data_IF_738662366356
#
_entry.id   IF_738662366356
#
_cell.length_a   1.000
_cell.length_b   1.000
_cell.length_c   1.000
_cell.angle_alpha   90.00
_cell.angle_beta   90.00
_cell.angle_gamma   90.00
#
_symmetry.space_group_name_H-M   'P 1'
#
loop_
_entity.id
_entity.type
_entity.pdbx_description
1 polymer ?
#
# COMPACT_ATOMS: atom_id res chain seq x y z
N UNK A 1 15.67 -3.70 17.04
CA UNK A 1 15.48 -4.80 17.76
C UNK A 1 15.51 -5.83 16.38
N UNK A 2 16.05 -6.86 16.40
CA UNK A 2 16.07 -8.13 15.71
C UNK A 2 15.26 -8.86 15.71
N UNK A 3 13.78 -8.42 15.49
CA UNK A 3 13.24 -9.81 15.41
C UNK A 3 13.41 -11.13 14.61
N UNK A 4 13.16 -12.10 15.39
CA UNK A 4 12.91 -13.19 14.75
C UNK A 4 12.30 -14.15 13.91
N UNK A 5 12.21 -14.67 12.97
CA UNK A 5 11.05 -14.90 12.04
C UNK A 5 10.17 -15.81 13.40
N UNK A 6 10.04 -16.37 14.30
CA UNK A 6 9.33 -16.81 15.58
C UNK A 6 8.52 -15.70 15.54
N UNK A 7 9.21 -14.49 16.23
CA UNK A 7 8.40 -13.37 16.66
C UNK A 7 7.74 -12.43 15.51
N UNK A 8 8.16 -12.39 14.37
CA UNK A 8 6.98 -12.31 13.06
C UNK A 8 5.69 -12.89 12.73
N UNK A 9 5.71 -14.41 12.77
CA UNK A 9 4.78 -14.92 13.18
C UNK A 9 3.92 -15.05 14.13
N UNK A 10 4.55 -14.77 15.37
CA UNK A 10 3.55 -14.62 16.46
C UNK A 10 2.97 -12.84 16.52
N UNK A 11 3.63 -11.83 15.87
CA UNK A 11 2.91 -10.61 15.56
C UNK A 11 2.06 -10.63 14.64
N UNK A 12 2.10 -11.38 13.54
CA UNK A 12 0.77 -11.86 12.77
C UNK A 12 -0.32 -12.68 13.30
N UNK A 13 -0.03 -13.51 13.82
CA UNK A 13 -1.13 -14.55 15.13
C UNK A 13 -1.89 -13.36 15.80
N UNK A 14 -1.48 -12.36 16.78
CA UNK A 14 -1.65 -11.54 17.13
C UNK A 14 -2.09 -10.58 16.59
N UNK A 15 -1.74 -10.12 15.19
CA UNK A 15 -2.63 -8.86 14.29
C UNK A 15 -4.12 -9.69 14.15
N UNK A 16 -4.45 -10.97 13.56
CA UNK A 16 -5.13 -11.48 13.38
C UNK A 16 -5.21 -11.47 12.29
N UNK A 17 -6.61 -12.82 11.50
CA UNK A 17 -6.76 -12.80 10.08
C UNK A 17 -8.15 -12.31 9.91
N UNK A 18 -8.52 -11.52 8.88
CA UNK A 18 -9.87 -11.08 8.18
C UNK A 18 -10.29 -10.32 9.12
N UNK A 19 -11.60 -10.23 9.37
CA UNK A 19 -12.17 -9.06 10.06
C UNK A 19 -11.81 -8.62 11.40
N UNK A 20 -11.15 -9.82 12.34
CA UNK A 20 -10.83 -9.38 13.81
C UNK A 20 -8.89 -8.94 12.98
N UNK A 21 -9.32 -7.24 13.25
CA UNK A 21 -7.40 -6.88 12.99
C UNK A 21 -7.82 -6.13 14.25
N UNK A 22 -6.56 -6.19 15.80
CA UNK A 22 -5.95 -5.31 16.38
C UNK A 22 -5.50 -4.61 15.82
N UNK A 23 -5.87 -3.77 17.05
CA UNK A 23 -4.71 -2.11 17.03
C UNK A 23 -3.20 -2.60 16.73
N UNK A 24 -2.13 -1.63 16.33
CA UNK A 24 -0.73 -1.41 16.49
C UNK A 24 -0.59 -1.54 17.90
N UNK A 25 -1.47 -1.25 18.69
CA UNK A 25 -0.83 -0.58 20.26
C UNK A 25 -1.26 -2.07 21.12
N UNK A 26 -2.03 -2.62 20.61
CA UNK A 26 -2.26 -3.87 21.02
C UNK A 26 -1.92 -5.14 20.73
N UNK A 27 -1.46 -5.16 19.86
CA UNK A 27 -0.46 -5.90 19.39
C UNK A 27 1.08 -5.75 20.13
N UNK A 28 1.18 -5.12 20.41
CA UNK A 28 2.95 -4.81 21.01
C UNK A 28 2.84 -4.57 22.12
N UNK A 29 1.80 -4.54 23.01
CA UNK A 29 0.99 -4.67 24.00
C UNK A 29 1.16 -6.36 24.55
N UNK A 30 0.43 -6.95 24.06
CA UNK A 30 0.25 -8.12 23.95
C UNK A 30 1.87 -9.20 23.47
N UNK A 31 2.16 -8.37 22.76
CA UNK A 31 3.71 -9.32 22.58
C UNK A 31 4.75 -9.23 23.15
N UNK A 32 5.03 -7.85 24.23
CA UNK A 32 5.67 -7.17 25.54
C UNK A 32 4.95 -8.19 26.59
N UNK A 33 4.03 -8.45 26.85
CA UNK A 33 3.21 -9.58 27.76
C UNK A 33 4.05 -10.93 27.79
N UNK A 34 3.99 -11.33 26.36
CA UNK A 34 4.03 -12.64 26.33
C UNK A 34 5.87 -12.66 26.07
N UNK A 35 6.46 -11.55 25.41
CA UNK A 35 8.09 -11.71 25.63
C UNK A 35 8.73 -10.42 26.45
N UNK A 36 8.57 -10.62 27.98
CA UNK A 36 9.07 -9.42 28.69
C UNK A 36 10.24 -9.45 28.84
N UNK A 37 11.89 -10.44 28.09
CA UNK A 37 12.68 -10.75 28.36
C UNK A 37 13.39 -9.56 26.87
N UNK A 38 12.33 -9.28 26.04
CA UNK A 38 12.91 -8.74 24.30
C UNK A 38 13.04 -7.26 25.28
N UNK A 39 14.07 -6.35 24.63
CA UNK A 39 13.41 -4.76 24.67
C UNK A 39 12.40 -4.17 23.46
N UNK A 40 11.42 -3.54 24.41
CA UNK A 40 10.50 -2.88 23.83
C UNK A 40 10.92 -2.57 21.72
N UNK A 41 10.02 -3.02 21.56
CA UNK A 41 9.49 -2.82 19.94
C UNK A 41 9.73 -1.46 19.40
N UNK A 42 10.73 -1.03 18.82
CA UNK A 42 10.77 0.20 18.31
C UNK A 42 9.66 1.26 17.23
N UNK A 43 9.64 2.30 17.11
CA UNK A 43 8.15 2.71 16.94
C UNK A 43 8.55 2.27 15.11
N UNK A 44 9.42 2.31 14.25
CA UNK A 44 9.88 1.58 12.97
C UNK A 44 9.15 0.44 12.54
N UNK A 45 9.60 -0.31 13.69
CA UNK A 45 8.93 -1.85 13.96
C UNK A 45 7.38 -1.79 13.98
N UNK A 46 6.36 -0.98 14.71
CA UNK A 46 5.50 -0.74 14.98
C UNK A 46 4.42 -0.51 13.37
N UNK A 47 5.30 0.68 13.16
CA UNK A 47 4.51 0.77 12.03
C UNK A 47 4.30 -0.19 10.37
N UNK A 48 5.54 -0.87 10.91
CA UNK A 48 5.78 -2.18 10.14
C UNK A 48 4.52 -3.09 9.76
N UNK A 49 3.65 -3.39 11.14
CA UNK A 49 2.78 -4.07 11.34
C UNK A 49 1.79 -4.37 10.63
N UNK A 50 1.20 -3.02 10.66
CA UNK A 50 -0.63 -2.51 10.03
C UNK A 50 0.37 -2.81 8.02
N UNK A 51 1.16 -2.68 7.45
CA UNK A 51 1.38 -2.20 6.48
C UNK A 51 1.52 -4.15 5.67
N UNK A 52 1.37 -5.02 6.56
CA UNK A 52 1.18 -6.27 6.23
C UNK A 52 0.04 -6.68 5.24
N UNK A 53 0.09 -6.85 4.20
CA UNK A 53 -0.89 -7.77 3.18
C UNK A 53 -1.01 -9.55 3.60
N UNK A 54 -2.27 -9.74 3.27
CA UNK A 54 -2.68 -10.97 3.93
C UNK A 54 -1.67 -12.47 4.07
N UNK A 55 -0.89 -12.17 3.16
CA UNK A 55 0.03 -13.33 2.93
C UNK A 55 1.55 -12.85 3.56
N UNK A 56 1.70 -11.57 4.83
CA UNK A 56 2.93 -11.25 5.66
C UNK A 56 4.15 -10.43 4.68
N UNK A 57 3.37 -9.78 3.59
CA UNK A 57 4.52 -8.86 2.61
C UNK A 57 4.03 -7.84 2.94
N UNK A 58 4.73 -6.30 2.92
CA UNK A 58 5.13 -5.46 2.57
C UNK A 58 4.15 -4.52 1.53
N UNK A 59 3.44 -3.94 1.95
CA UNK A 59 2.10 -3.52 0.78
C UNK A 59 2.89 -1.93 0.96
N UNK A 60 3.89 -1.98 -0.07
CA UNK A 60 4.21 -0.97 -1.14
C UNK A 60 3.85 -0.02 -1.48
N UNK A 61 2.91 0.69 -0.94
CA UNK A 61 2.37 1.51 -1.79
C UNK A 61 2.79 2.96 -1.92
N UNK A 62 3.54 3.08 -2.84
CA UNK A 62 4.42 3.89 -3.60
C UNK A 62 3.63 5.48 -3.66
N UNK A 63 4.25 7.03 -3.07
CA UNK A 63 3.53 7.91 -2.78
C UNK A 63 2.49 8.39 -3.57
N UNK A 64 2.55 8.36 -4.98
CA UNK A 64 1.86 9.16 -6.03
C UNK A 64 1.07 7.80 -6.95
N UNK A 65 0.39 6.70 -6.14
CA UNK A 65 0.13 5.39 -6.63
C UNK A 65 -1.05 6.30 -7.00
N UNK A 66 -2.24 6.47 -8.52
CA UNK A 66 -3.57 7.23 -8.26
C UNK A 66 -4.09 5.06 -7.84
N UNK A 67 -5.41 6.04 -7.57
CA UNK A 67 -6.69 4.55 -7.19
C UNK A 67 -6.80 4.14 -8.05
N UNK A 68 -7.08 2.88 -8.18
CA UNK A 68 -7.84 1.83 -9.33
C UNK A 68 -8.57 2.82 -10.71
N UNK A 69 -10.02 3.42 -10.09
CA UNK A 69 -10.83 4.47 -10.60
C UNK A 69 -10.44 4.94 -11.25
N UNK A 70 -9.46 6.01 -10.38
CA UNK A 70 -8.66 6.93 -11.45
C UNK A 70 -7.83 6.80 -12.27
N UNK A 71 -7.11 6.11 -12.31
CA UNK A 71 -6.57 5.09 -13.58
C UNK A 71 -7.34 4.57 -14.62
N UNK A 72 -8.84 4.11 -13.94
CA UNK A 72 -9.68 3.73 -15.36
C UNK A 72 -10.44 4.90 -15.73
N UNK A 73 -10.60 5.60 -15.54
CA UNK A 73 -11.00 6.64 -15.88
C UNK A 73 -10.12 7.89 -17.09
N UNK A 74 -8.98 8.05 -16.58
CA UNK A 74 -7.81 7.89 -17.00
C UNK A 74 -7.69 7.30 -18.48
N UNK A 75 -7.98 6.18 -19.01
CA UNK A 75 -7.80 4.84 -19.85
C UNK A 75 -8.94 5.29 -20.76
N UNK A 76 -10.00 5.48 -20.25
CA UNK A 76 -11.11 5.61 -20.61
C UNK A 76 -11.45 6.78 -21.63
N UNK A 77 -10.57 8.03 -20.81
CA UNK A 77 -10.88 9.38 -21.67
C UNK A 77 -9.93 9.20 -23.03
N UNK A 78 -8.95 8.45 -22.52
CA UNK A 78 -7.83 8.12 -24.15
C UNK A 78 -8.41 7.45 -25.38
N UNK A 79 -9.55 6.39 -24.62
CA UNK A 79 -9.85 5.68 -25.43
C UNK A 79 -10.62 6.19 -26.12
N UNK A 80 -11.53 7.09 -25.40
CA UNK A 80 -12.95 7.93 -26.00
C UNK A 80 -12.69 9.28 -27.05
N UNK A 81 -11.06 9.82 -26.84
CA UNK A 81 -10.78 11.13 -27.38
C UNK A 81 -8.87 10.72 -26.86
N UNK A 82 -8.65 9.92 -28.23
CA UNK A 82 -7.53 9.74 -28.73
C UNK A 82 -6.16 10.85 -28.85
N UNK A 83 -6.53 11.96 -29.17
CA UNK A 83 -6.27 12.87 -29.39
C UNK A 83 -6.06 14.42 -28.38
N UNK A 84 -6.49 14.22 -27.24
CA UNK A 84 -6.53 14.85 -26.19
C UNK A 84 -5.42 14.66 -25.57
N UNK A 85 -4.94 15.95 -25.05
CA UNK A 85 -3.70 16.24 -24.67
C UNK A 85 -3.77 16.17 -23.01
N UNK A 86 -2.57 15.24 -22.60
CA UNK A 86 -2.39 14.95 -21.17
C UNK A 86 -2.64 15.92 -20.10
N UNK A 87 -2.37 17.43 -20.76
CA UNK A 87 -2.59 18.39 -19.85
C UNK A 87 -4.14 18.18 -19.67
N UNK A 88 -4.92 18.53 -20.98
CA UNK A 88 -6.35 18.61 -20.26
C UNK A 88 -7.04 17.30 -20.37
N UNK A 89 -6.43 16.19 -20.15
CA UNK A 89 -6.74 14.71 -19.04
C UNK A 89 -6.73 15.41 -18.02
N UNK A 90 -5.58 16.00 -17.62
CA UNK A 90 -5.36 16.12 -16.04
C UNK A 90 -6.11 17.02 -15.83
N UNK A 91 -6.18 18.05 -16.47
CA UNK A 91 -7.74 19.02 -15.74
C UNK A 91 -9.08 18.98 -15.82
N UNK A 92 -9.14 17.97 -16.66
CA UNK A 92 -10.31 17.29 -16.52
C UNK A 92 -11.08 16.05 -15.56
N UNK A 93 -10.01 15.56 -15.36
CA UNK A 93 -10.09 14.90 -13.79
C UNK A 93 -9.38 15.32 -12.67
N UNK A 94 -8.89 16.18 -12.46
CA UNK A 94 -8.41 17.03 -11.46
C UNK A 94 -7.07 15.97 -10.63
N UNK A 95 -6.40 15.50 -11.52
CA UNK A 95 -4.97 14.86 -11.28
C UNK A 95 -3.98 15.39 -11.86
N UNK A 96 -2.55 15.35 -11.10
CA UNK A 96 -1.19 15.72 -11.36
C UNK A 96 -1.30 14.86 -12.72
N UNK A 97 -0.44 16.27 -13.76
CA UNK A 97 -0.19 15.73 -15.21
C UNK A 97 1.14 14.65 -15.10
N UNK A 98 1.94 14.45 -14.03
CA UNK A 98 3.20 13.51 -14.12
C UNK A 98 2.55 12.30 -13.93
N UNK A 99 0.98 12.25 -13.08
CA UNK A 99 0.75 10.62 -12.73
C UNK A 99 -0.08 9.99 -13.92
N UNK A 100 -0.83 11.42 -14.92
CA UNK A 100 -1.03 11.09 -16.27
C UNK A 100 0.23 10.46 -17.12
N UNK A 101 0.66 11.39 -17.37
CA UNK A 101 1.99 10.75 -18.18
C UNK A 101 2.25 9.31 -17.53
N UNK A 102 2.88 8.81 -16.11
CA UNK A 102 3.20 7.37 -15.91
C UNK A 102 2.14 7.05 -16.06
N UNK A 103 1.02 6.68 -16.57
CA UNK A 103 -0.31 5.88 -16.99
C UNK A 103 -0.06 5.60 -18.31
N UNK A 104 -0.10 6.69 -18.91
CA UNK A 104 0.57 6.64 -20.43
C UNK A 104 1.50 5.40 -20.88
N UNK A 105 3.06 6.14 -20.33
CA UNK A 105 4.56 5.29 -20.55
C UNK A 105 3.88 4.10 -20.19
N UNK A 106 2.95 3.69 -18.76
CA UNK A 106 3.17 2.10 -18.64
C UNK A 106 1.98 1.31 -19.30
N UNK A 107 0.93 1.87 -20.68
CA UNK A 107 0.02 1.06 -21.26
C UNK A 107 0.46 1.32 -22.45
N UNK A 108 1.47 2.00 -23.01
CA UNK A 108 1.92 2.11 -24.25
C UNK A 108 2.66 1.02 -25.00
N UNK A 109 3.13 0.22 -24.62
CA UNK A 109 3.85 -1.34 -24.81
C UNK A 109 2.61 -2.15 -24.78
N UNK A 110 1.29 -1.89 -24.48
CA UNK A 110 -0.02 -3.08 -24.31
C UNK A 110 -0.17 -3.12 -26.02
N UNK A 111 -0.21 -4.25 -26.78
CA UNK A 111 -0.89 -4.54 -27.72
C UNK A 111 -2.44 -4.53 -28.17
N UNK A 112 -2.94 -3.62 -29.03
CA UNK A 112 -4.30 -3.71 -29.03
C UNK A 112 -4.44 -5.10 -29.51
#
# INVERSE_FOLDING_TARGET
VYLTEMHKITILQMIGYGDRTRTQIEVVRLFQEKFPELPSISQGTRSSFGNVDMYGSKKKNPPNKLIDDQKLDVMLMLEENPHTSSRQTALALNISHSSILHVFDRNSDAPI
#
